data_IF_142570147803
#
_entry.id   IF_142570147803
#
_cell.length_a   1.000
_cell.length_b   1.000
_cell.length_c   1.000
_cell.angle_alpha   90.00
_cell.angle_beta   90.00
_cell.angle_gamma   90.00
#
_symmetry.space_group_name_H-M   'P 1'
#
loop_
_entity.id
_entity.type
_entity.pdbx_description
1 polymer ?
#
# COMPACT_ATOMS: atom_id res chain seq x y z
N UNK A 1 13.43 3.98 16.50
CA UNK A 1 11.97 3.24 16.91
C UNK A 1 11.85 2.35 16.02
N UNK A 2 12.22 0.78 15.75
CA UNK A 2 12.41 0.33 14.05
C UNK A 2 10.98 -0.48 13.83
N UNK A 3 10.23 0.16 12.71
CA UNK A 3 8.16 -0.72 12.77
C UNK A 3 8.84 -1.78 12.48
N UNK A 4 9.86 -2.62 11.85
CA UNK A 4 10.13 -3.78 12.20
C UNK A 4 10.02 -4.77 13.52
N UNK A 5 10.59 -3.77 14.61
CA UNK A 5 10.53 -4.73 15.72
C UNK A 5 9.33 -4.54 16.84
N UNK A 6 8.60 -3.31 15.99
CA UNK A 6 7.43 -3.15 16.65
C UNK A 6 6.24 -3.91 16.13
N UNK A 7 6.35 -3.89 15.06
CA UNK A 7 5.47 -5.46 14.18
C UNK A 7 6.13 -6.71 14.86
N UNK A 8 6.67 -7.29 14.84
CA UNK A 8 7.66 -8.85 15.48
C UNK A 8 7.34 -9.02 16.82
N UNK A 9 6.93 -7.84 17.88
CA UNK A 9 6.12 -7.84 19.01
C UNK A 9 4.97 -8.32 18.66
N UNK A 10 4.21 -7.43 18.35
CA UNK A 10 2.84 -7.33 18.07
C UNK A 10 2.65 -9.05 17.31
N UNK A 11 3.22 -9.91 16.89
CA UNK A 11 2.82 -10.59 15.80
C UNK A 11 2.65 -12.16 17.27
N UNK A 12 4.04 -11.67 17.95
CA UNK A 12 4.47 -12.63 19.29
C UNK A 12 2.95 -12.46 20.40
N UNK A 13 2.58 -11.36 20.52
CA UNK A 13 1.19 -11.47 21.64
C UNK A 13 0.31 -11.82 20.99
N UNK A 14 -0.24 -11.55 19.80
CA UNK A 14 -1.33 -12.16 18.51
C UNK A 14 -1.26 -14.19 19.05
N UNK A 15 0.09 -14.60 19.03
CA UNK A 15 0.45 -15.59 18.63
C UNK A 15 0.05 -16.37 20.53
N UNK A 16 0.87 -15.67 21.61
CA UNK A 16 -0.11 -15.79 22.87
C UNK A 16 -1.58 -15.91 23.19
N UNK A 17 -1.98 -15.25 22.85
CA UNK A 17 -3.37 -15.15 22.55
C UNK A 17 -4.26 -15.91 22.01
N UNK A 18 -3.32 -16.71 21.16
CA UNK A 18 -3.94 -18.27 20.58
C UNK A 18 -3.94 -17.65 19.05
N UNK A 19 -3.61 -16.77 18.23
CA UNK A 19 -4.07 -16.59 16.92
C UNK A 19 -3.22 -17.54 15.88
N UNK A 20 -3.70 -17.80 14.97
CA UNK A 20 -2.96 -18.81 14.03
C UNK A 20 -2.38 -18.07 13.26
N UNK A 21 -1.49 -18.63 12.05
CA UNK A 21 -0.85 -18.39 11.35
C UNK A 21 -1.61 -17.30 10.03
N UNK A 22 -2.49 -18.12 9.59
CA UNK A 22 -3.36 -17.60 8.51
C UNK A 22 -4.28 -16.53 9.22
N UNK A 23 -4.37 -16.44 10.24
CA UNK A 23 -5.25 -15.50 11.06
C UNK A 23 -4.36 -14.19 10.94
N UNK A 24 -2.97 -13.89 11.74
CA UNK A 24 -1.98 -13.13 11.29
C UNK A 24 -1.79 -12.78 9.70
N UNK A 25 -1.86 -13.92 9.08
CA UNK A 25 -1.78 -12.99 7.80
C UNK A 25 -2.95 -12.14 6.82
N UNK A 26 -4.01 -12.79 7.28
CA UNK A 26 -5.31 -11.70 6.99
C UNK A 26 -5.64 -10.26 7.03
N UNK A 27 -4.60 -9.92 8.80
CA UNK A 27 -4.48 -8.85 9.25
C UNK A 27 -3.29 -8.40 8.56
N UNK A 28 -2.07 -8.95 8.55
CA UNK A 28 -1.07 -8.27 7.34
C UNK A 28 -1.08 -7.68 6.44
N UNK A 29 -2.19 -8.55 5.86
CA UNK A 29 -2.94 -8.28 4.18
C UNK A 29 -3.71 -7.01 4.19
N UNK A 30 -4.62 -6.90 5.48
CA UNK A 30 -5.65 -5.95 5.39
C UNK A 30 -4.68 -4.23 5.67
N UNK A 31 -3.94 -4.85 6.48
CA UNK A 31 -3.05 -3.69 6.76
C UNK A 31 -1.84 -3.39 5.44
N UNK A 32 -1.44 -3.70 5.26
CA UNK A 32 -0.61 -3.63 3.83
C UNK A 32 -1.42 -2.57 2.70
N UNK A 33 -2.86 -3.24 2.14
CA UNK A 33 -3.72 -2.96 1.85
C UNK A 33 -4.08 -1.71 2.11
N UNK A 34 -4.80 -1.37 3.12
CA UNK A 34 -4.93 0.13 3.70
C UNK A 34 -3.94 0.85 3.62
N UNK A 35 -2.40 0.74 3.78
CA UNK A 35 -1.33 1.59 4.18
C UNK A 35 -0.95 2.07 2.78
N UNK A 36 -1.15 0.99 1.76
CA UNK A 36 -0.87 1.17 0.57
C UNK A 36 -1.97 1.46 -0.59
N UNK A 37 -3.17 0.89 -0.42
CA UNK A 37 -4.02 1.11 -1.16
C UNK A 37 -5.08 2.86 -0.64
N UNK A 38 -5.01 2.95 0.13
CA UNK A 38 -5.64 4.26 0.61
C UNK A 38 -5.06 5.37 0.05
N UNK A 39 -3.84 5.85 0.72
CA UNK A 39 -3.11 6.84 -0.40
C UNK A 39 -2.60 6.63 -1.90
N UNK A 40 -2.89 5.81 -2.46
CA UNK A 40 -2.90 5.30 -3.79
C UNK A 40 -4.06 5.25 -4.68
N UNK A 41 -4.97 5.44 -4.02
CA UNK A 41 -6.24 5.90 -4.04
C UNK A 41 -6.54 7.37 -4.21
N UNK A 42 -6.26 8.15 -2.89
CA UNK A 42 -6.20 9.60 -2.93
C UNK A 42 -5.43 10.13 -3.87
N UNK A 43 -4.14 9.71 -4.48
CA UNK A 43 -3.12 10.47 -5.49
C UNK A 43 -3.64 10.03 -6.71
N UNK A 44 -4.89 9.03 -6.80
CA UNK A 44 -5.26 8.84 -8.09
C UNK A 44 -6.42 10.34 -8.40
N UNK A 45 -7.22 10.00 -7.35
CA UNK A 45 -8.22 10.91 -7.04
C UNK A 45 -8.04 12.33 -7.68
N UNK A 46 -6.91 12.77 -6.89
CA UNK A 46 -6.38 14.14 -7.02
C UNK A 46 -5.86 14.08 -8.46
N UNK A 47 -4.99 13.54 -8.47
CA UNK A 47 -4.27 13.27 -9.87
C UNK A 47 -5.51 14.07 -11.06
N UNK A 48 -6.78 12.89 -11.62
CA UNK A 48 -7.72 13.32 -12.47
C UNK A 48 -8.44 14.44 -11.80
N UNK A 49 -8.21 14.71 -10.58
CA UNK A 49 -9.10 16.43 -10.44
C UNK A 49 -8.47 17.30 -10.32
N UNK A 50 -6.80 17.43 -10.88
CA UNK A 50 -5.79 18.23 -11.09
C UNK A 50 -6.05 18.42 -12.85
N UNK A 51 -5.83 17.14 -13.09
CA UNK A 51 -6.14 16.73 -14.74
C UNK A 51 -7.11 17.40 -15.19
N UNK A 52 -8.18 17.32 -14.81
CA UNK A 52 -10.07 17.86 -15.56
C UNK A 52 -9.64 19.30 -15.64
N UNK A 53 -9.77 19.73 -14.42
CA UNK A 53 -9.33 21.30 -13.75
C UNK A 53 -8.30 22.34 -14.72
N UNK A 54 -6.96 21.86 -14.99
CA UNK A 54 -5.91 21.93 -15.74
C UNK A 54 -6.40 22.26 -16.92
N UNK A 55 -7.29 20.89 -17.73
CA UNK A 55 -6.94 20.58 -19.11
C UNK A 55 -8.83 21.93 -19.43
N UNK A 56 -9.30 22.23 -18.99
CA UNK A 56 -10.45 22.95 -18.56
C UNK A 56 -9.54 24.28 -19.05
N UNK A 57 -8.78 24.58 -18.27
CA UNK A 57 -8.09 25.69 -17.86
C UNK A 57 -7.42 26.10 -19.74
N UNK A 58 -6.76 25.45 -20.23
CA UNK A 58 -6.01 25.41 -21.21
C UNK A 58 -6.50 24.83 -22.61
N UNK A 59 -7.87 24.46 -22.46
CA UNK A 59 -8.48 24.83 -23.62
C UNK A 59 -8.67 22.89 -24.20
N UNK A 60 -8.15 22.14 -23.59
CA UNK A 60 -8.52 20.41 -24.11
C UNK A 60 -7.35 20.09 -24.70
N UNK A 61 -5.91 20.21 -24.14
CA UNK A 61 -4.49 19.86 -25.16
C UNK A 61 -4.63 17.95 -25.27
N UNK A 62 -4.30 17.43 -24.03
CA UNK A 62 -4.06 16.05 -24.15
C UNK A 62 -4.44 15.58 -22.39
N UNK A 63 -4.55 14.38 -22.11
CA UNK A 63 -4.77 13.72 -21.17
C UNK A 63 -3.47 12.64 -20.89
N UNK A 64 -2.95 12.60 -22.22
CA UNK A 64 -1.89 11.74 -22.14
C UNK A 64 -0.73 11.33 -21.17
N UNK A 65 -0.09 12.64 -20.37
CA UNK A 65 0.68 12.79 -20.11
C UNK A 65 0.50 12.69 -18.34
N UNK A 66 -0.58 12.47 -17.89
CA UNK A 66 -1.11 12.48 -16.84
C UNK A 66 -1.49 11.20 -17.03
N UNK A 67 -2.18 10.13 -17.73
CA UNK A 67 -2.48 9.01 -17.78
C UNK A 67 -0.91 8.23 -17.14
N UNK A 68 -0.14 8.85 -17.90
CA UNK A 68 0.86 7.68 -18.09
C UNK A 68 1.81 7.69 -16.61
N UNK A 69 2.13 9.06 -16.11
CA UNK A 69 2.39 9.44 -14.65
C UNK A 69 2.01 8.38 -13.54
N UNK A 70 0.15 8.22 -13.79
CA UNK A 70 -0.86 7.80 -13.00
C UNK A 70 -0.44 6.26 -12.81
N UNK A 71 0.06 5.64 -14.43
CA UNK A 71 0.43 3.95 -14.50
C UNK A 71 1.77 4.06 -13.74
N UNK A 72 2.66 4.62 -14.06
CA UNK A 72 3.94 4.34 -13.64
C UNK A 72 4.34 4.65 -12.41
N UNK A 73 3.20 5.68 -11.37
CA UNK A 73 3.19 5.83 -9.78
C UNK A 73 2.39 4.17 -9.29
N UNK A 74 1.62 3.92 -10.07
CA UNK A 74 0.61 2.84 -9.39
C UNK A 74 1.34 1.75 -9.53
N UNK A 75 2.20 1.49 -10.88
CA UNK A 75 3.56 0.21 -10.71
C UNK A 75 4.30 0.18 -9.83
N UNK A 76 4.80 1.54 -9.16
CA UNK A 76 6.10 1.61 -7.95
C UNK A 76 5.17 1.28 -6.76
N UNK A 77 4.18 1.94 -6.54
CA UNK A 77 3.05 1.45 -5.10
C UNK A 77 2.95 0.19 -4.98
N UNK A 78 2.75 -0.52 -6.12
CA UNK A 78 2.37 -2.31 -5.95
C UNK A 78 3.69 -3.14 -5.59
N UNK A 79 4.74 -2.73 -6.55
CA UNK A 79 5.84 -3.17 -6.18
C UNK A 79 6.78 -3.11 -4.62
N UNK A 80 6.63 -1.82 -4.32
CA UNK A 80 6.50 -1.34 -2.68
C UNK A 80 5.45 -2.28 -1.67
N UNK A 81 4.31 -2.59 -2.13
CA UNK A 81 3.20 -2.93 -0.80
C UNK A 81 3.72 -4.58 -1.13
N UNK A 82 3.97 -5.21 -2.77
CA UNK A 82 4.76 -6.47 -2.60
C UNK A 82 5.96 -6.71 -1.77
N UNK A 83 6.91 -5.72 -1.78
CA UNK A 83 7.72 -5.89 -1.08
C UNK A 83 7.80 -5.86 0.71
N UNK A 84 6.81 -4.92 1.01
CA UNK A 84 6.34 -4.69 2.25
C UNK A 84 5.39 -6.49 2.98
N UNK A 85 4.51 -6.75 1.75
CA UNK A 85 4.78 -8.45 2.00
C UNK A 85 5.00 -8.90 2.10
N UNK A 86 6.00 -9.65 1.53
CA UNK A 86 7.44 -10.47 1.48
C UNK A 86 7.65 -10.31 2.74
N UNK A 87 8.50 -9.20 3.12
CA UNK A 87 9.29 -8.82 4.38
C UNK A 87 8.35 -9.36 5.82
N UNK A 88 7.16 -8.50 5.54
CA UNK A 88 6.61 -9.00 7.26
C UNK A 88 6.09 -10.66 6.69
N UNK A 89 5.38 -10.83 5.98
CA UNK A 89 5.24 -12.65 6.01
C UNK A 89 6.49 -13.31 6.48
N UNK A 90 8.11 -12.94 5.64
CA UNK A 90 8.95 -14.03 6.26
C UNK A 90 8.96 -13.50 7.85
N UNK A 91 8.81 -12.33 8.25
CA UNK A 91 9.01 -11.73 10.00
C UNK A 91 7.97 -12.84 10.55
N UNK A 92 6.76 -13.17 10.44
CA UNK A 92 5.53 -13.86 10.79
C UNK A 92 6.21 -14.97 10.88
N UNK A 93 6.76 -16.13 10.07
CA UNK A 93 7.27 -17.36 9.54
C UNK A 93 8.22 -17.39 10.92
N UNK A 94 9.21 -16.35 10.99
CA UNK A 94 10.81 -16.50 11.95
C UNK A 94 10.04 -16.50 13.26
N UNK A 95 8.82 -15.89 13.75
CA UNK A 95 8.36 -16.19 15.22
C UNK A 95 7.39 -17.17 15.80
N UNK A 96 7.22 -18.09 14.57
CA UNK A 96 6.00 -19.72 14.37
C UNK A 96 7.25 -20.81 14.85
#
# INVERSE_FOLDING_TARGET
MDETEDELSNFRILKRIGFTHTDMLKGLLLKITFNFGLPLLIAILHAVFAAIAFMKLMGNISFMPVIIVIIVYTLIYIVFALIAFVHSNKLIKKTI
#
